data_IF_941364508818
#
_entry.id   IF_941364508818
#
_cell.length_a   1.000
_cell.length_b   1.000
_cell.length_c   1.000
_cell.angle_alpha   90.00
_cell.angle_beta   90.00
_cell.angle_gamma   90.00
#
_symmetry.space_group_name_H-M   'P 1'
#
loop_
_entity.id
_entity.type
_entity.pdbx_description
1 polymer ?
#
# COMPACT_ATOMS: atom_id res chain seq x y z
N UNK A 1 -25.25 -28.36 -22.17
CA UNK A 1 -24.62 -28.08 -20.57
C UNK A 1 -23.24 -27.93 -20.96
N UNK A 2 -22.51 -26.79 -20.60
CA UNK A 2 -20.57 -26.59 -20.59
C UNK A 2 -20.62 -27.28 -19.61
N UNK A 3 -19.30 -27.98 -19.62
CA UNK A 3 -18.82 -28.76 -18.75
C UNK A 3 -18.18 -27.92 -17.73
N UNK A 4 -18.41 -27.87 -16.65
CA UNK A 4 -18.32 -27.33 -15.84
C UNK A 4 -16.75 -28.31 -15.37
N UNK A 5 -15.46 -27.51 -15.73
CA UNK A 5 -14.16 -28.20 -15.84
C UNK A 5 -14.00 -27.39 -14.23
N UNK A 6 -13.60 -27.93 -13.63
CA UNK A 6 -13.00 -27.67 -12.31
C UNK A 6 -11.54 -27.12 -12.74
N UNK A 7 -11.70 -25.65 -12.67
CA UNK A 7 -10.33 -24.87 -12.89
C UNK A 7 -9.45 -25.18 -11.93
N UNK A 8 -8.08 -25.66 -11.99
CA UNK A 8 -7.38 -26.21 -10.94
C UNK A 8 -6.61 -25.04 -10.84
N UNK A 9 -6.00 -24.53 -11.97
CA UNK A 9 -4.99 -23.56 -12.08
C UNK A 9 -5.20 -22.22 -13.35
N UNK A 10 -4.81 -20.72 -12.82
CA UNK A 10 -4.57 -20.13 -13.55
C UNK A 10 -2.92 -19.75 -14.02
N UNK A 11 -3.08 -19.50 -15.79
CA UNK A 11 -1.90 -19.13 -16.04
C UNK A 11 -1.45 -17.62 -16.11
N UNK A 12 -0.56 -16.89 -15.50
CA UNK A 12 -0.10 -15.81 -15.43
C UNK A 12 0.70 -15.52 -16.45
N UNK A 13 0.42 -15.03 -17.31
CA UNK A 13 1.27 -13.88 -18.51
C UNK A 13 2.46 -13.11 -18.30
N UNK A 14 2.62 -12.63 -17.10
CA UNK A 14 3.92 -12.29 -16.06
C UNK A 14 3.76 -10.79 -16.66
N UNK A 15 4.56 -10.00 -16.92
CA UNK A 15 5.31 -8.69 -17.15
C UNK A 15 5.45 -8.42 -17.99
N UNK A 16 6.19 -9.45 -18.84
CA UNK A 16 7.26 -9.19 -20.02
C UNK A 16 7.58 -10.62 -21.03
N UNK A 17 7.22 -10.70 -21.87
CA UNK A 17 7.20 -11.45 -22.86
C UNK A 17 8.69 -11.73 -23.70
N UNK A 18 9.98 -10.70 -23.44
CA UNK A 18 10.92 -10.32 -23.54
C UNK A 18 11.78 -11.31 -22.64
N UNK A 19 12.18 -12.68 -23.24
CA UNK A 19 13.28 -13.51 -22.04
C UNK A 19 14.92 -12.00 -21.95
N UNK A 20 15.35 -11.41 -22.42
CA UNK A 20 16.22 -10.00 -22.48
C UNK A 20 15.79 -9.44 -21.30
N UNK A 21 14.75 -9.09 -21.08
CA UNK A 21 14.98 -8.31 -19.72
C UNK A 21 14.20 -9.13 -19.08
N UNK A 22 14.06 -10.13 -18.77
CA UNK A 22 13.76 -11.09 -17.63
C UNK A 22 15.02 -10.86 -16.41
N UNK A 23 16.24 -11.21 -16.72
CA UNK A 23 16.65 -10.51 -16.10
C UNK A 23 17.21 -9.99 -14.90
N UNK A 24 17.00 -8.74 -15.90
CA UNK A 24 17.12 -7.27 -15.49
C UNK A 24 15.96 -7.29 -14.43
N UNK A 25 14.70 -7.66 -14.70
CA UNK A 25 13.41 -7.08 -13.99
C UNK A 25 14.07 -8.27 -12.70
N UNK A 26 14.60 -9.36 -12.37
CA UNK A 26 14.78 -10.34 -11.33
C UNK A 26 15.68 -9.18 -10.37
N UNK A 27 16.78 -8.60 -11.13
CA UNK A 27 18.18 -8.33 -10.44
C UNK A 27 16.95 -6.82 -9.43
N UNK A 28 16.11 -6.16 -10.56
CA UNK A 28 15.54 -4.79 -9.94
C UNK A 28 14.77 -5.25 -8.91
N UNK A 29 14.08 -5.71 -9.03
CA UNK A 29 12.74 -6.38 -8.40
C UNK A 29 13.27 -6.97 -6.94
N UNK A 30 14.15 -7.76 -7.24
CA UNK A 30 14.75 -8.21 -6.05
C UNK A 30 15.56 -7.09 -5.24
N UNK A 31 16.20 -6.28 -5.61
CA UNK A 31 17.22 -5.31 -5.12
C UNK A 31 15.96 -4.28 -4.20
N UNK A 32 15.01 -3.98 -4.95
CA UNK A 32 14.15 -3.04 -4.55
C UNK A 32 13.06 -3.81 -3.30
N UNK A 33 12.57 -5.40 -3.64
CA UNK A 33 12.23 -5.37 -2.65
C UNK A 33 13.24 -5.81 -0.87
N UNK A 34 14.31 -5.96 -1.18
CA UNK A 34 15.51 -5.78 -0.09
C UNK A 34 15.33 -4.59 1.07
N UNK A 35 15.62 -3.58 -0.80
CA UNK A 35 15.63 -2.84 0.18
C UNK A 35 14.27 -2.07 1.14
N UNK A 36 12.73 -2.74 0.42
CA UNK A 36 11.40 -2.23 1.32
C UNK A 36 11.34 -3.69 2.57
N UNK A 37 12.03 -4.29 2.27
CA UNK A 37 11.71 -5.40 3.96
C UNK A 37 12.88 -4.79 4.56
N UNK A 38 14.02 -4.28 4.60
CA UNK A 38 15.24 -3.76 5.45
C UNK A 38 15.12 -2.72 5.76
N UNK A 39 14.35 -1.59 4.92
CA UNK A 39 14.09 -0.10 5.30
C UNK A 39 12.86 -0.26 6.20
N UNK A 40 11.83 -1.24 6.06
CA UNK A 40 10.41 -1.42 7.17
C UNK A 40 10.63 -2.05 7.90
N UNK A 41 11.51 -3.00 8.12
CA UNK A 41 11.33 -3.83 9.50
C UNK A 41 12.83 -2.72 10.64
N UNK A 42 13.30 -2.32 9.71
CA UNK A 42 14.53 -1.68 10.09
C UNK A 42 13.79 -0.62 11.19
N UNK A 43 12.59 0.19 10.19
CA UNK A 43 11.94 1.21 11.15
C UNK A 43 11.31 0.57 12.16
N UNK A 44 10.48 -0.21 12.10
CA UNK A 44 9.59 -0.67 12.91
C UNK A 44 10.27 -1.52 14.45
N UNK A 45 11.21 -1.80 14.50
CA UNK A 45 12.26 -2.23 15.18
C UNK A 45 12.82 -1.50 16.11
N UNK A 46 13.34 -0.21 15.26
CA UNK A 46 13.45 1.43 15.70
C UNK A 46 12.64 1.76 16.69
N UNK A 47 11.47 2.42 16.12
CA UNK A 47 10.45 2.50 16.78
C UNK A 47 9.81 1.35 18.08
N UNK A 48 10.20 0.37 18.46
CA UNK A 48 9.58 -0.24 19.23
C UNK A 48 10.88 -0.78 20.45
N UNK A 49 12.34 -0.20 19.95
CA UNK A 49 13.14 -0.08 21.29
C UNK A 49 13.64 0.94 21.34
N UNK A 50 13.02 2.20 20.94
CA UNK A 50 13.19 3.58 21.15
C UNK A 50 12.31 4.31 21.63
N UNK A 51 12.46 4.99 23.47
CA UNK A 51 11.56 5.42 24.12
C UNK A 51 11.28 6.48 23.70
N UNK A 52 11.89 7.35 22.78
CA UNK A 52 12.02 8.36 22.25
C UNK A 52 10.58 8.15 21.00
N UNK A 53 10.56 7.04 20.55
CA UNK A 53 9.86 7.17 18.94
C UNK A 53 8.23 6.50 19.96
N UNK A 54 8.12 6.64 20.72
CA UNK A 54 6.35 6.57 21.19
C UNK A 54 5.59 7.16 20.92
N UNK A 55 5.41 8.30 20.21
CA UNK A 55 4.56 8.82 20.06
C UNK A 55 3.42 8.48 18.64
N UNK A 56 2.03 9.03 18.14
CA UNK A 56 1.40 8.51 18.19
C UNK A 56 1.71 8.20 16.47
N UNK A 57 2.53 9.76 15.60
CA UNK A 57 3.14 9.47 14.31
C UNK A 57 3.94 8.36 14.05
N UNK A 58 4.42 8.03 14.95
CA UNK A 58 6.10 6.68 14.57
C UNK A 58 4.71 5.50 15.17
N UNK A 59 3.55 5.26 16.12
CA UNK A 59 3.18 4.20 16.16
C UNK A 59 2.16 4.16 15.15
N UNK A 60 1.91 4.99 14.03
CA UNK A 60 1.32 4.88 12.96
C UNK A 60 1.95 4.69 11.85
N UNK A 61 3.37 5.06 11.49
CA UNK A 61 4.39 4.38 10.54
C UNK A 61 4.92 3.45 10.76
N UNK A 62 4.97 2.62 11.92
CA UNK A 62 5.01 1.15 11.78
C UNK A 62 4.13 0.38 11.20
N UNK A 63 2.82 0.74 11.39
CA UNK A 63 1.52 0.10 10.81
C UNK A 63 1.67 0.08 9.58
N UNK A 64 2.23 1.49 8.97
CA UNK A 64 2.37 1.70 7.41
C UNK A 64 3.39 0.54 6.84
N UNK A 65 4.62 0.24 7.63
CA UNK A 65 5.54 -0.13 7.33
C UNK A 65 5.29 -1.33 7.51
N UNK A 66 4.61 -2.06 8.47
CA UNK A 66 4.04 -3.57 7.97
C UNK A 66 2.99 -3.52 7.12
N UNK A 67 2.05 -2.89 6.66
CA UNK A 67 0.94 -3.12 5.71
C UNK A 67 2.11 -3.00 3.86
N UNK A 68 2.95 -2.06 4.00
CA UNK A 68 4.03 -1.84 2.72
C UNK A 68 5.04 -3.13 2.67
N UNK A 69 5.56 -3.41 3.93
CA UNK A 69 6.21 -4.84 3.99
C UNK A 69 5.26 -6.45 3.09
N UNK A 70 3.69 -6.12 3.59
CA UNK A 70 2.98 -7.09 3.45
C UNK A 70 2.17 -7.04 2.01
N UNK A 71 2.26 -6.10 1.31
CA UNK A 71 1.43 -5.45 0.02
C UNK A 71 2.80 -5.94 -0.84
N UNK A 72 4.22 -5.45 -0.52
CA UNK A 72 5.30 -6.15 -1.94
C UNK A 72 5.22 -7.32 -1.92
N UNK A 73 5.28 -8.22 -0.50
CA UNK A 73 5.62 -9.29 -0.41
C UNK A 73 4.30 -10.31 -1.09
N UNK A 74 3.17 -9.73 -1.13
CA UNK A 74 1.86 -10.49 -1.50
C UNK A 74 2.50 -10.73 -3.23
N UNK A 75 2.88 -9.61 -3.60
CA UNK A 75 3.03 -9.48 -5.34
C UNK A 75 4.02 -9.28 -5.87
N UNK A 76 5.73 -8.93 -5.08
CA UNK A 76 6.68 -8.98 -5.45
C UNK A 76 7.27 -10.23 -5.75
N UNK A 77 7.11 -10.99 -4.34
CA UNK A 77 7.61 -12.61 -4.54
C UNK A 77 7.22 -13.60 -5.18
N UNK A 78 5.54 -13.35 -5.36
CA UNK A 78 4.99 -14.12 -6.80
C UNK A 78 5.28 -13.97 -7.95
N UNK A 79 5.64 -12.64 -8.52
CA UNK A 79 6.09 -12.10 -9.73
C UNK A 79 7.70 -12.77 -9.58
N UNK A 80 8.83 -12.52 -8.39
CA UNK A 80 9.70 -13.35 -8.54
C UNK A 80 9.60 -14.65 -8.88
N UNK A 81 8.95 -15.26 -8.25
CA UNK A 81 8.81 -16.95 -8.31
C UNK A 81 8.31 -17.58 -10.01
N UNK A 82 7.67 -16.33 -10.60
CA UNK A 82 6.97 -17.01 -11.84
C UNK A 82 8.03 -16.03 -12.86
N UNK A 83 9.32 -15.13 -12.48
CA UNK A 83 10.38 -14.84 -13.56
C UNK A 83 11.30 -15.39 -13.27
N UNK A 84 11.63 -16.64 -12.53
CA UNK A 84 12.71 -17.55 -12.30
C UNK A 84 12.15 -19.17 -12.44
N UNK A 85 10.53 -19.57 -12.80
CA UNK A 85 9.79 -20.74 -13.25
C UNK A 85 9.67 -20.68 -14.52
N UNK A 86 9.84 -21.63 -15.06
CA UNK A 86 9.19 -22.03 -16.15
C UNK A 86 7.94 -21.97 -16.55
N UNK A 87 7.34 -22.65 -15.18
CA UNK A 87 5.72 -22.87 -14.86
C UNK A 87 5.32 -21.52 -14.69
N UNK A 88 4.75 -21.00 -15.60
CA UNK A 88 3.69 -19.55 -15.08
C UNK A 88 2.26 -19.75 -14.15
N UNK A 89 2.30 -20.81 -14.04
CA UNK A 89 0.69 -21.43 -13.23
C UNK A 89 0.52 -20.72 -11.91
N UNK A 90 -0.39 -20.26 -11.63
CA UNK A 90 -0.91 -20.32 -9.62
C UNK A 90 -1.94 -21.28 -9.81
N UNK A 91 -2.13 -21.80 -8.35
CA UNK A 91 -3.14 -22.77 -8.10
C UNK A 91 -4.31 -21.58 -8.22
N UNK A 92 -5.57 -22.26 -8.26
CA UNK A 92 -6.82 -21.65 -8.59
C UNK A 92 -7.00 -20.74 -6.30
N UNK A 93 -6.61 -21.75 -5.60
CA UNK A 93 -6.72 -21.15 -3.91
C UNK A 93 -5.37 -19.87 -4.11
N UNK A 94 -4.32 -19.96 -4.58
CA UNK A 94 -3.72 -19.18 -4.48
C UNK A 94 -3.32 -18.27 -5.01
N UNK A 95 -3.78 -18.11 -6.37
CA UNK A 95 -4.48 -17.09 -6.82
C UNK A 95 -5.95 -15.80 -6.32
N UNK A 96 -6.98 -16.74 -5.49
CA UNK A 96 -7.62 -16.31 -3.91
C UNK A 96 -7.03 -15.53 -3.74
N UNK A 97 -5.91 -16.46 -2.58
CA UNK A 97 -5.52 -15.94 -1.20
C UNK A 97 -4.76 -14.52 -1.95
N UNK A 98 -4.10 -14.59 -2.83
CA UNK A 98 -3.34 -13.37 -3.66
C UNK A 98 -3.85 -12.32 -3.86
N UNK A 99 -5.43 -12.29 -4.24
CA UNK A 99 -6.15 -11.42 -4.34
C UNK A 99 -7.00 -10.69 -3.28
N UNK A 100 -7.40 -11.93 -2.09
CA UNK A 100 -7.80 -11.38 -0.83
C UNK A 100 -6.61 -10.38 -0.28
N UNK A 101 -5.66 -10.33 -0.01
CA UNK A 101 -4.71 -9.54 0.38
C UNK A 101 -4.23 -8.60 -0.36
N UNK A 102 -4.30 -8.90 -1.95
CA UNK A 102 -4.07 -7.49 -2.77
C UNK A 102 -5.10 -6.40 -2.36
N UNK A 103 -6.90 -6.67 -2.02
CA UNK A 103 -7.39 -6.17 -2.39
C UNK A 103 -8.01 -5.36 -0.77
N UNK A 104 -7.58 -6.32 -0.01
CA UNK A 104 -7.59 -5.66 1.94
C UNK A 104 -6.72 -4.77 1.90
N UNK A 105 -4.98 -4.32 1.78
CA UNK A 105 -4.42 -3.84 2.03
C UNK A 105 -3.98 -2.75 1.01
N UNK A 106 -5.05 -2.49 -0.07
CA UNK A 106 -5.23 -1.02 -0.59
C UNK A 106 -5.74 -0.08 0.28
N UNK A 107 -7.22 -0.41 0.78
CA UNK A 107 -8.18 0.51 1.40
C UNK A 107 -7.38 0.72 2.82
N UNK A 108 -6.64 -0.34 3.35
CA UNK A 108 -5.91 -0.10 4.72
C UNK A 108 -4.59 0.91 4.85
N UNK A 109 -3.75 0.58 3.71
CA UNK A 109 -2.80 2.08 3.68
C UNK A 109 -3.14 2.99 3.26
N UNK A 110 -4.42 3.58 2.35
CA UNK A 110 -4.79 4.60 1.85
C UNK A 110 -5.42 5.23 3.54
N UNK A 111 -6.02 3.86 4.17
CA UNK A 111 -6.68 4.98 5.13
C UNK A 111 -6.05 5.32 6.44
N UNK A 112 -4.69 4.29 6.57
CA UNK A 112 -3.56 4.90 7.50
C UNK A 112 -2.77 5.96 7.19
N UNK A 113 -2.97 6.46 5.96
CA UNK A 113 -2.39 7.48 5.22
C UNK A 113 -2.86 8.60 6.11
N UNK A 114 -4.42 8.57 5.60
CA UNK A 114 -5.44 9.21 5.79
C UNK A 114 -5.85 9.27 7.59
N UNK A 115 -5.31 8.62 8.48
CA UNK A 115 -4.89 9.11 9.53
C UNK A 115 -4.05 9.63 9.97
N UNK A 116 -2.71 9.64 9.50
CA UNK A 116 -1.47 10.02 9.88
C UNK A 116 -1.79 11.16 9.50
N UNK A 117 -1.74 11.88 8.18
CA UNK A 117 -2.31 13.20 7.92
C UNK A 117 -3.31 13.93 9.32
N UNK A 118 -4.10 13.48 9.60
CA UNK A 118 -5.01 14.15 10.51
C UNK A 118 -4.42 13.80 12.20
N UNK A 119 -3.54 12.90 12.24
CA UNK A 119 -2.74 12.86 13.15
C UNK A 119 -2.02 14.27 13.59
N UNK A 120 -1.39 14.30 12.02
CA UNK A 120 -0.52 15.85 12.15
C UNK A 120 -1.24 16.99 12.18
N UNK A 121 -2.57 16.94 11.47
CA UNK A 121 -3.22 18.14 11.81
C UNK A 121 -3.38 18.52 13.36
N UNK A 122 -3.66 17.86 13.94
CA UNK A 122 -4.27 17.86 15.05
C UNK A 122 -2.96 18.17 16.07
N UNK A 123 -1.51 17.49 15.93
CA UNK A 123 -0.34 17.96 16.22
C UNK A 123 -0.42 19.57 16.18
N UNK A 124 -0.32 20.03 15.01
CA UNK A 124 -0.43 21.65 14.79
C UNK A 124 -1.01 22.28 15.01
N UNK A 125 -2.33 21.96 15.28
CA UNK A 125 -3.68 22.82 15.32
C UNK A 125 -3.41 23.09 16.93
N UNK A 126 -3.51 21.88 17.71
CA UNK A 126 -3.73 21.48 19.20
C UNK A 126 -2.98 21.27 20.20
N UNK A 127 -1.44 21.74 20.11
CA UNK A 127 -0.67 21.09 20.24
C UNK A 127 -0.91 20.55 21.83
N UNK A 128 -1.22 21.44 22.64
CA UNK A 128 -1.46 21.53 24.06
C UNK A 128 -2.13 20.37 24.31
N UNK A 129 -3.25 20.20 23.40
CA UNK A 129 -4.25 19.13 23.75
C UNK A 129 -3.61 17.81 23.51
N UNK A 130 -2.93 17.76 22.13
CA UNK A 130 -2.48 16.44 21.62
C UNK A 130 -1.36 15.70 22.59
N UNK A 131 -0.84 16.20 23.12
CA UNK A 131 0.52 15.10 24.23
C UNK A 131 -0.34 15.02 25.19
N UNK A 132 -1.59 15.22 26.14
CA UNK A 132 -2.68 14.45 26.60
C UNK A 132 -3.64 13.87 26.47
N UNK A 133 -3.73 13.56 24.90
CA UNK A 133 -4.87 12.92 24.76
C UNK A 133 -4.22 11.50 23.99
N UNK A 134 -3.27 11.92 22.95
CA UNK A 134 -2.48 10.47 22.58
C UNK A 134 -1.97 9.50 23.07
N UNK A 135 -2.73 8.64 23.74
CA UNK A 135 -2.38 7.01 24.41
C UNK A 135 -2.25 6.50 23.67
N UNK A 136 -2.00 5.59 23.60
CA UNK A 136 -1.22 4.13 22.67
C UNK A 136 -3.22 3.40 22.60
N UNK A 137 -3.72 2.93 23.86
CA UNK A 137 -5.01 3.18 23.62
C UNK A 137 -5.89 3.61 22.65
N UNK A 138 -6.26 4.96 22.78
CA UNK A 138 -6.54 5.68 21.77
C UNK A 138 -6.00 5.89 20.00
N UNK A 139 -4.81 5.40 19.96
CA UNK A 139 -4.12 5.24 18.76
C UNK A 139 -4.46 3.59 18.34
N UNK A 140 -5.02 2.83 19.01
CA UNK A 140 -5.59 1.51 18.35
C UNK A 140 -6.56 1.79 18.37
N UNK A 141 -7.92 2.49 18.34
CA UNK A 141 -8.79 2.47 17.69
C UNK A 141 -8.82 3.35 15.98
N UNK A 142 -8.07 4.45 15.86
CA UNK A 142 -8.34 4.58 14.47
C UNK A 142 -7.39 4.01 13.39
N UNK A 143 -6.78 3.07 14.10
CA UNK A 143 -5.41 1.86 13.48
C UNK A 143 -6.48 0.76 12.97
N UNK A 144 -7.35 0.25 14.30
CA UNK A 144 -8.15 -1.21 13.82
C UNK A 144 -9.41 -0.89 13.18
N UNK A 145 -10.36 -0.06 12.80
CA UNK A 145 -10.93 0.46 11.53
C UNK A 145 -10.28 0.33 10.11
N UNK A 146 -8.79 0.53 9.98
CA UNK A 146 -8.87 0.38 8.60
C UNK A 146 -8.59 -1.40 8.34
N UNK A 147 -8.01 -1.93 9.36
CA UNK A 147 -7.94 -3.02 9.08
C UNK A 147 -8.87 -4.01 9.39
N UNK A 148 -10.23 -3.13 10.04
CA UNK A 148 -11.14 -4.60 10.30
C UNK A 148 -11.79 -4.30 8.70
N UNK A 149 -12.34 -2.70 8.45
CA UNK A 149 -12.88 -2.65 6.85
C UNK A 149 -12.52 -3.20 5.53
N UNK A 150 -11.39 -3.16 5.78
CA UNK A 150 -9.92 -3.80 4.63
C UNK A 150 -9.71 -4.59 4.40
N UNK A 151 -9.99 -5.81 5.75
CA UNK A 151 -10.40 -7.37 5.27
C UNK A 151 -11.66 -7.59 5.07
N UNK A 152 -12.90 -7.15 5.90
CA UNK A 152 -14.06 -7.65 5.73
C UNK A 152 -14.26 -7.22 4.40
N UNK A 153 -14.27 -6.00 3.58
CA UNK A 153 -14.68 -6.00 2.16
C UNK A 153 -13.96 -6.94 1.34
N UNK A 154 -12.53 -7.04 1.31
CA UNK A 154 -11.88 -7.43 0.72
C UNK A 154 -12.07 -9.17 0.38
N UNK A 155 -12.98 -9.66 2.23
CA UNK A 155 -13.61 -11.36 1.82
C UNK A 155 -14.50 -11.33 0.74
N UNK A 156 -15.51 -10.49 1.11
CA UNK A 156 -17.09 -9.95 0.21
C UNK A 156 -16.48 -9.87 -1.29
N UNK A 157 -15.92 -8.83 -1.58
CA UNK A 157 -15.19 -9.09 -2.71
C UNK A 157 -14.60 -10.85 -3.26
N UNK A 158 -13.65 -10.91 -2.45
CA UNK A 158 -13.16 -12.40 -2.78
C UNK A 158 -13.52 -13.44 -2.87
N UNK A 159 -15.07 -13.67 -1.88
CA UNK A 159 -16.02 -14.81 -1.99
C UNK A 159 -16.52 -14.42 -3.55
N UNK A 160 -17.60 -13.43 -3.87
CA UNK A 160 -17.64 -12.98 -4.95
C UNK A 160 -17.26 -13.47 -6.28
N UNK A 161 -16.12 -13.07 -6.20
CA UNK A 161 -15.18 -13.50 -7.75
C UNK A 161 -15.20 -14.79 -7.29
N UNK A 162 -14.48 -15.82 -6.04
CA UNK A 162 -14.43 -17.05 -6.09
C UNK A 162 -16.02 -17.66 -6.72
N UNK A 163 -17.35 -17.24 -7.02
CA UNK A 163 -18.32 -18.03 -7.27
C UNK A 163 -18.82 -17.92 -8.66
N UNK A 164 -17.80 -17.18 -9.17
CA UNK A 164 -17.75 -17.22 -10.52
C UNK A 164 -17.61 -17.98 -11.69
N UNK A 165 -18.32 -18.15 -12.72
CA UNK A 165 -17.91 -19.72 -13.29
C UNK A 165 -16.72 -18.47 -14.24
N UNK A 166 -15.66 -19.48 -14.74
CA UNK A 166 -14.28 -19.18 -15.65
C UNK A 166 -14.46 -20.46 -16.38
N UNK A 167 -14.66 -19.80 -18.32
CA UNK A 167 -15.10 -20.45 -18.93
C UNK A 167 -13.95 -20.00 -20.13
N UNK A 168 -13.35 -21.07 -21.13
CA UNK A 168 -12.23 -20.83 -21.94
C UNK A 168 -10.78 -21.08 -21.63
N UNK A 169 -10.26 -19.59 -22.27
CA UNK A 169 -8.47 -19.70 -21.37
C UNK A 169 -8.58 -19.55 -19.70
N UNK A 170 -7.84 -20.26 -19.75
CA UNK A 170 -7.46 -20.02 -18.19
C UNK A 170 -6.14 -18.89 -17.98
N UNK A 171 -5.85 -18.32 -18.72
CA UNK A 171 -4.69 -17.18 -18.88
C UNK A 171 -5.16 -15.71 -18.66
N UNK A 172 -4.75 -15.49 -17.67
CA UNK A 172 -4.43 -14.34 -17.01
C UNK A 172 -3.35 -13.04 -17.26
N UNK A 173 -3.66 -12.09 -18.39
CA UNK A 173 -2.56 -11.12 -19.34
C UNK A 173 -2.00 -10.29 -17.47
N UNK A 174 -1.88 -11.48 -16.71
CA UNK A 174 -1.24 -9.88 -15.89
C UNK A 174 -0.17 -10.75 -14.87
N UNK A 175 0.57 -10.21 -13.87
CA UNK A 175 1.12 -10.60 -13.41
C UNK A 175 1.04 -11.23 -12.02
N UNK A 176 -0.20 -11.01 -11.33
CA UNK A 176 -0.71 -10.73 -10.03
C UNK A 176 -2.25 -11.84 -10.78
N UNK A 177 -3.10 -11.96 -9.62
CA UNK A 177 -4.34 -12.02 -9.69
C UNK A 177 -5.10 -10.52 -9.42
N UNK A 178 -5.81 -9.95 -9.84
CA UNK A 178 -6.52 -9.11 -9.68
C UNK A 178 -8.06 -9.36 -10.38
N UNK A 179 -8.74 -8.23 -10.02
CA UNK A 179 -10.46 -7.89 -10.79
C UNK A 179 -10.32 -8.09 -12.30
N UNK A 180 -9.90 -6.84 -12.80
CA UNK A 180 -10.02 -6.89 -14.29
C UNK A 180 -9.56 -7.75 -14.99
N UNK A 181 -8.60 -8.52 -14.85
CA UNK A 181 -7.98 -9.64 -15.73
C UNK A 181 -8.97 -11.11 -15.20
N UNK A 182 -9.67 -11.05 -13.94
CA UNK A 182 -10.61 -12.15 -13.43
C UNK A 182 -11.76 -12.03 -14.30
N UNK A 183 -12.20 -10.51 -14.30
CA UNK A 183 -13.49 -10.96 -14.66
C UNK A 183 -13.62 -11.21 -16.82
N UNK A 184 -12.54 -10.82 -17.16
CA UNK A 184 -12.47 -11.49 -18.00
C UNK A 184 -12.58 -12.58 -19.18
N UNK A 185 -12.38 -13.39 -18.16
CA UNK A 185 -11.70 -14.58 -18.38
C UNK A 185 -13.16 -15.46 -17.53
N UNK A 186 -14.20 -14.46 -16.95
CA UNK A 186 -15.31 -14.83 -16.23
C UNK A 186 -16.04 -15.23 -17.31
N UNK A 187 -17.73 -16.25 -17.43
CA UNK A 187 -18.84 -16.38 -17.93
C UNK A 187 -19.53 -15.91 -17.07
N UNK A 188 -20.74 -15.10 -17.61
CA UNK A 188 -22.11 -14.42 -16.86
C UNK A 188 -22.13 -14.07 -15.35
N UNK A 189 -22.78 -13.11 -15.27
CA UNK A 189 -22.79 -12.10 -14.57
C UNK A 189 -21.78 -10.80 -14.21
N UNK A 190 -20.71 -10.87 -15.37
CA UNK A 190 -19.97 -10.26 -14.85
C UNK A 190 -19.92 -8.17 -14.52
N UNK A 191 -20.91 -8.08 -15.21
CA UNK A 191 -21.26 -6.52 -15.29
C UNK A 191 -21.85 -5.97 -14.20
N UNK A 192 -22.70 -6.90 -13.07
CA UNK A 192 -23.12 -6.14 -11.95
C UNK A 192 -21.76 -5.97 -11.07
N UNK A 193 -20.88 -7.17 -10.62
CA UNK A 193 -19.80 -7.30 -10.31
C UNK A 193 -19.27 -5.92 -10.12
N UNK A 194 -18.67 -5.98 -11.79
CA UNK A 194 -17.35 -4.72 -12.75
C UNK A 194 -18.06 -3.57 -11.70
N UNK A 195 -19.72 -3.06 -12.02
CA UNK A 195 -20.31 -1.87 -11.48
C UNK A 195 -20.25 -1.83 -9.87
N UNK A 196 -20.17 -2.82 -9.54
CA UNK A 196 -20.19 -3.07 -7.98
C UNK A 196 -18.77 -2.64 -7.27
N UNK A 197 -17.87 -3.37 -7.91
CA UNK A 197 -16.19 -2.89 -7.63
C UNK A 197 -15.61 -1.60 -7.67
N UNK A 198 -16.63 -1.53 -8.73
CA UNK A 198 -15.92 0.33 -9.35
C UNK A 198 -16.70 1.26 -8.15
N UNK A 199 -18.09 1.54 -7.84
CA UNK A 199 -18.43 1.89 -7.11
C UNK A 199 -18.20 1.75 -5.19
N UNK A 200 -17.24 0.42 -4.74
CA UNK A 200 -16.81 0.36 -3.54
C UNK A 200 -15.45 1.28 -3.69
N UNK A 201 -14.71 0.75 -4.80
CA UNK A 201 -13.41 1.57 -5.14
C UNK A 201 -13.77 2.85 -5.21
N UNK A 202 -14.68 3.40 -5.98
CA UNK A 202 -14.85 5.20 -5.92
C UNK A 202 -15.25 5.69 -4.60
N UNK A 203 -16.19 5.00 -3.75
CA UNK A 203 -16.17 5.19 -2.24
C UNK A 203 -14.87 5.14 -1.49
N UNK A 204 -14.08 3.94 -1.79
CA UNK A 204 -12.71 4.11 -0.55
C UNK A 204 -12.45 5.29 -1.13
N UNK A 205 -12.10 5.39 -2.48
CA UNK A 205 -11.15 6.77 -3.04
C UNK A 205 -11.67 7.75 -2.17
N UNK A 206 -12.66 8.08 -2.54
CA UNK A 206 -13.53 9.74 -2.27
C UNK A 206 -13.57 9.94 -0.53
N UNK A 207 -13.58 8.87 0.21
CA UNK A 207 -13.77 9.26 1.94
C UNK A 207 -11.98 9.36 2.32
N UNK A 208 -11.40 8.57 1.86
CA UNK A 208 -10.01 8.90 2.52
C UNK A 208 -9.21 9.92 1.59
N UNK A 209 -9.41 10.49 -0.03
CA UNK A 209 -9.13 11.86 -0.15
C UNK A 209 -9.97 12.88 0.54
N UNK A 210 -11.22 12.93 0.90
CA UNK A 210 -11.88 13.45 1.56
C UNK A 210 -10.75 13.80 2.73
N UNK A 211 -10.70 12.74 3.68
CA UNK A 211 -9.78 13.06 4.83
C UNK A 211 -8.70 13.66 4.67
N UNK A 212 -7.85 12.95 3.47
CA UNK A 212 -6.50 13.69 2.93
C UNK A 212 -6.44 15.36 2.84
N UNK A 213 -7.51 15.56 2.44
CA UNK A 213 -7.98 16.88 2.00
C UNK A 213 -8.43 18.29 2.63
N UNK A 214 -9.59 17.66 3.75
CA UNK A 214 -9.53 18.13 4.81
C UNK A 214 -8.19 18.38 6.12
N UNK A 215 -7.36 17.31 6.09
CA UNK A 215 -6.30 17.21 7.15
C UNK A 215 -4.97 18.16 6.34
N UNK A 216 -5.29 18.67 5.43
CA UNK A 216 -3.99 19.43 4.50
C UNK A 216 -4.53 20.90 4.15
N UNK A 217 -5.34 20.87 4.22
CA UNK A 217 -6.28 22.23 4.86
C UNK A 217 -6.34 22.75 6.07
N UNK A 218 -6.18 21.79 6.87
CA UNK A 218 -6.17 22.41 8.40
C UNK A 218 -4.49 22.71 8.82
N UNK A 219 -3.64 21.87 8.40
CA UNK A 219 -2.30 21.95 8.27
C UNK A 219 -1.96 23.56 7.34
N UNK A 220 -2.60 24.02 6.35
CA UNK A 220 -2.27 24.90 5.52
C UNK A 220 -2.73 26.35 6.51
N UNK A 221 -3.88 26.11 6.93
CA UNK A 221 -4.68 27.06 7.41
C UNK A 221 -3.90 27.37 9.01
N UNK A 222 -3.41 26.51 9.75
CA UNK A 222 -2.22 26.53 11.25
C UNK A 222 -1.26 26.98 11.02
N UNK A 223 -0.31 26.54 10.13
CA UNK A 223 1.24 26.82 9.43
C UNK A 223 0.90 28.21 9.06
N UNK A 224 -0.17 28.96 8.32
CA UNK A 224 -0.20 30.11 7.85
C UNK A 224 -0.72 31.47 9.07
N UNK A 225 -1.02 30.80 9.76
CA UNK A 225 -1.22 31.24 11.52
C UNK A 225 -0.08 31.85 12.40
N UNK A 226 0.92 30.99 11.87
CA UNK A 226 2.24 30.87 12.88
C UNK A 226 2.78 32.21 12.92
N UNK A 227 3.04 33.17 13.73
CA UNK A 227 3.85 34.06 13.65
C UNK A 227 5.49 34.07 13.29
N UNK A 228 6.02 32.39 13.91
CA UNK A 228 7.77 32.05 13.92
C UNK A 228 7.47 31.69 12.38
N UNK A 229 8.47 32.68 11.69
CA UNK A 229 9.03 32.29 10.36
C UNK A 229 9.26 30.68 10.36
N UNK A 230 10.35 30.43 11.33
CA UNK A 230 11.34 29.24 11.43
C UNK A 230 10.31 28.04 11.71
N UNK A 231 9.29 28.09 12.34
CA UNK A 231 7.63 27.15 12.66
C UNK A 231 7.54 27.01 11.45
N UNK A 232 6.88 27.72 10.41
CA UNK A 232 6.46 27.52 9.74
C UNK A 232 7.14 27.02 8.24
N UNK A 233 8.76 27.37 8.63
CA UNK A 233 9.08 25.89 7.73
C UNK A 233 9.59 24.83 8.08
N UNK A 234 9.66 24.63 9.27
CA UNK A 234 9.74 23.49 9.69
C UNK A 234 8.14 22.05 9.68
N UNK A 235 6.92 23.30 9.89
CA UNK A 235 5.92 23.07 9.35
C UNK A 235 5.78 22.41 8.00
N UNK A 236 5.76 23.19 7.00
CA UNK A 236 5.94 22.97 5.71
C UNK A 236 6.82 22.08 5.76
N UNK A 237 8.45 21.51 5.84
CA UNK A 237 9.22 20.73 5.51
C UNK A 237 8.86 19.56 6.43
N UNK A 238 8.49 19.13 7.53
CA UNK A 238 7.29 18.01 7.28
C UNK A 238 6.05 17.48 6.99
N UNK A 239 5.15 18.38 6.53
CA UNK A 239 4.22 18.45 5.82
C UNK A 239 4.17 17.87 4.28
N UNK A 240 4.71 18.27 3.84
CA UNK A 240 6.12 18.42 2.49
C UNK A 240 6.13 16.91 1.96
N UNK A 241 6.98 16.17 3.27
CA UNK A 241 7.26 14.43 2.72
C UNK A 241 6.37 13.96 3.36
N UNK A 242 4.96 14.23 3.49
CA UNK A 242 3.73 13.69 4.09
C UNK A 242 2.93 13.75 2.53
N UNK A 243 2.81 14.82 2.37
CA UNK A 243 1.70 15.43 0.99
C UNK A 243 3.06 14.48 0.07
N UNK A 244 3.88 14.21 -0.32
CA UNK A 244 4.59 13.17 -1.54
C UNK A 244 4.09 12.02 -1.85
N UNK A 245 4.08 11.47 -0.22
CA UNK A 245 4.33 10.25 -0.19
C UNK A 245 2.56 9.58 -0.28
N UNK A 246 1.74 10.58 -0.19
CA UNK A 246 0.44 10.93 -0.50
C UNK A 246 -0.06 10.66 -2.08
N UNK A 247 0.59 12.13 -2.61
CA UNK A 247 0.35 12.32 -3.84
C UNK A 247 0.62 11.56 -4.84
N UNK A 248 1.81 10.85 -4.38
CA UNK A 248 2.43 9.09 -5.32
C UNK A 248 0.77 8.31 -5.41
N UNK A 249 0.51 8.28 -3.95
CA UNK A 249 -0.24 7.38 -3.85
C UNK A 249 -1.57 7.58 -5.02
N UNK A 250 -2.32 8.66 -4.06
CA UNK A 250 -3.71 9.06 -4.85
C UNK A 250 -3.40 9.06 -5.98
N UNK A 251 -2.37 9.60 -6.92
CA UNK A 251 -2.17 9.81 -8.35
C UNK A 251 -1.84 8.51 -8.88
N UNK A 252 -1.30 7.72 -8.59
CA UNK A 252 -1.08 6.06 -9.00
C UNK A 252 -2.63 5.55 -8.83
N UNK A 253 -3.19 5.27 -8.42
CA UNK A 253 -4.16 5.20 -7.54
C UNK A 253 -5.36 5.80 -8.84
N UNK A 254 -5.38 7.22 -8.93
CA UNK A 254 -6.08 7.84 -9.79
C UNK A 254 -6.14 7.55 -11.30
N UNK A 255 -4.73 7.49 -12.07
CA UNK A 255 -3.99 6.92 -12.70
C UNK A 255 -4.81 5.43 -13.20
N UNK A 256 -4.98 4.52 -12.49
CA UNK A 256 -5.59 3.48 -12.62
C UNK A 256 -6.72 3.20 -13.06
N UNK A 257 -7.52 4.06 -12.30
CA UNK A 257 -9.16 4.29 -12.37
C UNK A 257 -10.13 5.16 -13.65
N UNK A 258 -8.97 5.84 -14.29
CA UNK A 258 -9.02 7.02 -15.08
C UNK A 258 -9.00 6.17 -16.47
N UNK A 259 -8.47 4.96 -16.64
CA UNK A 259 -7.93 4.28 -18.10
C UNK A 259 -9.12 3.72 -18.41
N UNK A 260 -9.86 3.55 -19.68
CA UNK A 260 -10.34 2.85 -20.66
C UNK A 260 -9.61 1.78 -20.59
N UNK A 261 -10.02 0.77 -20.44
CA UNK A 261 -9.93 -0.47 -21.25
C UNK A 261 -9.65 -0.95 -22.39
N UNK A 262 -8.46 -0.38 -22.91
CA UNK A 262 -8.15 -0.95 -23.87
C UNK A 262 -6.18 -1.92 -23.57
N UNK A 263 -6.50 -2.76 -25.04
CA UNK A 263 -4.86 -3.37 -24.54
C UNK A 263 -3.49 -2.88 -24.49
N UNK A 264 -3.68 -1.56 -24.28
CA UNK A 264 -2.29 -0.69 -24.64
C UNK A 264 -2.41 -0.14 -23.07
N UNK A 265 -4.00 -0.01 -22.82
CA UNK A 265 -4.15 0.20 -20.69
C UNK A 265 -3.84 -0.40 -19.84
N UNK A 266 -3.90 -1.93 -20.70
CA UNK A 266 -3.56 -3.37 -19.46
C UNK A 266 -1.84 -3.08 -19.64
N UNK A 267 -1.23 -3.16 -20.26
CA UNK A 267 0.23 -3.16 -20.37
C UNK A 267 0.72 -1.96 -19.42
N UNK A 268 0.12 -0.99 -20.03
CA UNK A 268 0.36 -0.09 -19.17
C UNK A 268 -0.17 0.42 -17.46
N UNK A 269 -1.30 -0.56 -16.99
CA UNK A 269 -1.74 -0.95 -15.93
C UNK A 269 -0.48 -2.09 -15.02
N UNK A 270 0.03 -3.07 -15.81
CA UNK A 270 1.01 -3.52 -15.24
C UNK A 270 2.08 -2.37 -14.50
N UNK A 271 2.79 -1.77 -15.08
CA UNK A 271 3.61 -0.84 -14.86
C UNK A 271 3.36 0.16 -13.44
N UNK A 272 2.02 0.61 -13.81
CA UNK A 272 1.24 1.55 -12.92
C UNK A 272 0.99 0.37 -11.22
N UNK A 273 0.73 -0.53 -11.55
CA UNK A 273 0.73 -1.78 -10.12
C UNK A 273 2.42 -2.04 -9.57
N UNK A 274 3.69 -2.15 -10.46
CA UNK A 274 4.54 -2.66 -9.90
C UNK A 274 5.13 -0.94 -9.02
N UNK A 275 4.72 0.23 -10.07
CA UNK A 275 5.30 1.61 -9.28
C UNK A 275 4.79 1.29 -7.71
N UNK A 276 3.34 1.02 -7.78
CA UNK A 276 2.44 1.02 -6.52
C UNK A 276 3.03 0.02 -5.04
N UNK A 277 3.32 -1.17 -6.13
CA UNK A 277 3.90 -2.37 -5.40
C UNK A 277 5.50 -2.25 -4.73
N UNK A 278 6.46 -1.85 -5.32
CA UNK A 278 7.90 -1.57 -5.43
C UNK A 278 8.09 0.18 -5.04
N UNK A 279 7.89 0.20 -5.63
CA UNK A 279 8.30 1.91 -5.60
C UNK A 279 7.59 3.30 -4.62
N UNK A 280 6.41 3.21 -4.27
CA UNK A 280 5.93 3.60 -3.37
C UNK A 280 6.22 3.40 -2.13
N UNK A 281 6.04 1.74 -1.74
CA UNK A 281 7.20 1.14 -0.62
C UNK A 281 8.87 1.46 0.10
N UNK A 282 9.19 1.79 -0.85
CA UNK A 282 10.72 2.24 -0.81
C UNK A 282 10.98 3.58 0.07
N UNK A 283 10.40 4.31 -0.78
CA UNK A 283 10.46 5.97 0.05
C UNK A 283 9.86 5.83 1.53
N UNK A 284 8.75 5.49 1.82
CA UNK A 284 7.92 5.92 3.20
C UNK A 284 8.96 5.67 4.57
N UNK A 285 9.62 4.50 4.41
CA UNK A 285 10.58 4.41 5.51
C UNK A 285 11.63 5.85 5.90
N UNK A 286 12.27 6.03 4.93
CA UNK A 286 12.79 7.37 4.35
C UNK A 286 12.27 8.60 4.83
N UNK A 287 11.28 8.76 4.09
CA UNK A 287 10.35 9.78 3.74
C UNK A 287 9.77 10.34 5.99
N UNK A 288 9.35 8.90 6.53
CA UNK A 288 9.07 9.03 8.31
C UNK A 288 10.19 9.37 8.62
N UNK A 289 11.39 8.66 8.78
CA UNK A 289 12.30 8.31 9.16
C UNK A 289 13.73 9.11 9.56
N UNK A 290 14.37 9.40 8.10
CA UNK A 290 15.53 10.16 7.72
C UNK A 290 15.53 11.23 7.90
N UNK A 291 14.10 12.26 7.74
CA UNK A 291 13.78 13.20 8.24
C UNK A 291 13.71 13.78 9.73
N UNK A 292 13.62 12.95 10.18
CA UNK A 292 13.12 13.65 12.01
C UNK A 292 14.61 13.54 12.55
N UNK A 293 15.07 14.43 13.26
CA UNK A 293 16.11 14.66 14.07
C UNK A 293 15.89 13.16 15.11
N UNK A 294 14.62 13.17 15.77
CA UNK A 294 14.56 11.86 16.88
C UNK A 294 14.70 10.55 17.01
N UNK A 295 14.35 10.20 15.20
CA UNK A 295 14.63 9.21 14.46
C UNK A 295 16.35 8.95 14.21
N UNK A 296 17.16 9.82 13.70
CA UNK A 296 18.26 10.15 13.43
C UNK A 296 19.45 9.82 14.89
N UNK A 297 18.83 10.32 15.88
CA UNK A 297 19.37 10.29 17.67
C UNK A 297 18.65 8.74 17.74
N UNK A 298 17.94 8.20 17.76
CA UNK A 298 17.68 6.53 17.83
C UNK A 298 18.52 6.05 16.88
N UNK A 299 18.50 6.03 16.09
CA UNK A 299 19.33 5.21 15.25
C UNK A 299 20.89 5.00 15.78
N UNK A 300 21.38 6.38 15.71
CA UNK A 300 23.29 6.96 16.21
C UNK A 300 23.12 6.19 18.04
N UNK A 301 22.00 6.39 18.77
CA UNK A 301 22.43 5.28 19.79
C UNK A 301 21.78 3.91 19.50
N UNK A 302 21.61 3.48 18.88
CA UNK A 302 21.09 1.94 18.34
C UNK A 302 22.47 1.89 18.05
N UNK A 303 23.10 2.58 17.07
CA UNK A 303 24.03 1.75 16.68
C UNK A 303 25.89 2.00 17.80
N UNK A 304 25.66 2.84 18.52
CA UNK A 304 26.53 2.76 19.75
C UNK A 304 26.34 1.90 20.44
N UNK A 305 24.89 1.80 20.53
CA UNK A 305 24.61 0.53 22.26
C UNK A 305 25.24 -1.02 21.31
N UNK A 306 25.42 -0.81 19.74
CA UNK A 306 25.52 -2.73 19.16
C UNK A 306 27.45 -2.47 18.87
N UNK A 307 28.02 -1.70 19.33
CA UNK A 307 28.94 -1.31 19.56
C UNK A 307 29.77 -1.38 20.34
N UNK A 308 29.52 -1.15 21.31
CA UNK A 308 29.41 -1.03 23.48
C UNK A 308 28.84 -2.12 23.82
N UNK A 309 28.32 -3.15 23.15
CA UNK A 309 28.00 -4.55 23.74
C UNK A 309 28.89 -5.64 23.08
N UNK A 310 30.02 -5.31 22.10
CA UNK A 310 31.62 -6.14 21.90
C UNK A 310 32.23 -5.96 22.43
#
# INVERSE_FOLDING_TARGET
MPNFTDVTEFVLMGLTSHQEFQVLFIVVFLVGYMIILTGNIGLIVLISISLQLQSSIYFFSSHLSFVDMWFSSNVTLKMLEKLLSETKTISYVGCFVQYYFFIALVPVEARILAVMAFDGSMAICNPLLYGRKMSRTVCARPISVPYVYGFSVSLTCTLWTYGLCFCGSFEINHFYCADPPLIKIACGGVHIKERTMIVIAGINFTHSLSVFLISCTLIIAAVLHMRSANGRRKAFSTCGSHLTAITMFYGTLLSMYLRRPTEESVEKGKMVVVFYTTVIPMPNPMIYSLRNKDVKEAVNKAIRKANLGQ
#
